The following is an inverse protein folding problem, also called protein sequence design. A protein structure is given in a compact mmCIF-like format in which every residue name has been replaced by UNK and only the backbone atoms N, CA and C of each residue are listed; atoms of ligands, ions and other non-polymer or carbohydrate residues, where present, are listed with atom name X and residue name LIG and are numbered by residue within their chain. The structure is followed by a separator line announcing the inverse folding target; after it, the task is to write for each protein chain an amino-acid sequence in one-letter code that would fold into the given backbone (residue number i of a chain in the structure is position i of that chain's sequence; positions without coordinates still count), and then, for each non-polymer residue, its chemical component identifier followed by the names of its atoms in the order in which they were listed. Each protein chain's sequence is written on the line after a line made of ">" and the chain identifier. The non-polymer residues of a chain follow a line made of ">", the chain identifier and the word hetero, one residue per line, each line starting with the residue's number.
data_IF_127391998460
#
_entry.id   IF_127391998460
#
_cell.length_a   1.000
_cell.length_b   1.000
_cell.length_c   1.000
_cell.angle_alpha   90.00
_cell.angle_beta   90.00
_cell.angle_gamma   90.00
#
_symmetry.space_group_name_H-M   'P 1'
#
loop_
_entity.id
_entity.type
_entity.pdbx_description
1 polymer ?
#
# COMPACT_ATOMS: atom_id res chain seq x y z
N UNK A 1 62.62 65.07 5.34
CA UNK A 1 62.05 63.95 4.48
C UNK A 1 60.59 64.56 4.32
N UNK A 2 59.89 64.55 2.82
CA UNK A 2 59.15 65.48 2.89
C UNK A 2 58.28 65.34 0.92
N UNK A 3 57.96 64.40 0.95
CA UNK A 3 57.52 63.79 -0.48
C UNK A 3 56.45 64.83 -0.80
N UNK A 4 56.94 64.95 -2.54
CA UNK A 4 56.56 66.00 -3.30
C UNK A 4 55.41 65.40 -4.14
N UNK A 5 54.43 65.89 -4.80
CA UNK A 5 52.92 65.73 -5.05
C UNK A 5 53.55 65.46 -6.43
N UNK A 6 52.95 64.44 -7.38
CA UNK A 6 52.13 64.67 -8.54
C UNK A 6 51.26 64.31 -8.27
N UNK A 7 50.50 65.50 -9.52
CA UNK A 7 49.03 65.37 -9.90
C UNK A 7 49.15 64.15 -11.28
N UNK A 8 48.32 62.95 -11.73
CA UNK A 8 47.99 62.65 -12.79
C UNK A 8 46.81 62.81 -13.15
N UNK A 9 46.40 63.61 -14.25
CA UNK A 9 45.29 63.65 -14.74
C UNK A 9 44.63 62.35 -15.38
N UNK A 10 43.17 62.39 -15.41
CA UNK A 10 42.65 61.20 -15.46
C UNK A 10 41.47 61.56 -16.61
N UNK A 11 41.99 60.90 -17.93
CA UNK A 11 40.81 60.94 -19.00
C UNK A 11 39.89 60.34 -19.07
N UNK A 12 38.33 60.70 -19.62
CA UNK A 12 37.55 59.51 -19.61
C UNK A 12 37.48 58.33 -20.14
N UNK A 13 37.50 57.04 -19.98
CA UNK A 13 37.29 55.95 -20.64
C UNK A 13 35.94 55.66 -20.34
N UNK A 14 34.89 55.67 -21.52
CA UNK A 14 33.48 55.53 -21.96
C UNK A 14 33.51 53.72 -21.99
N UNK A 15 33.22 53.42 -21.04
CA UNK A 15 32.83 51.55 -20.75
C UNK A 15 31.49 51.17 -21.40
N UNK A 16 31.32 50.87 -22.51
CA UNK A 16 30.13 50.85 -23.45
C UNK A 16 30.23 49.50 -22.45
N UNK A 17 28.97 48.95 -21.61
CA UNK A 17 28.53 47.47 -20.99
C UNK A 17 28.02 47.41 -21.82
N UNK A 18 28.10 46.29 -22.94
CA UNK A 18 27.20 45.70 -23.60
C UNK A 18 26.26 44.56 -22.60
N UNK A 19 25.18 45.23 -22.65
CA UNK A 19 23.76 43.80 -22.00
C UNK A 19 23.92 42.97 -23.12
N UNK A 20 24.93 41.73 -23.28
CA UNK A 20 24.14 40.33 -23.64
C UNK A 20 23.04 40.05 -22.74
N UNK A 21 22.05 39.83 -23.21
CA UNK A 21 20.90 38.96 -23.06
C UNK A 21 21.10 37.73 -23.15
N UNK A 22 21.51 36.87 -22.25
CA UNK A 22 21.50 35.49 -22.04
C UNK A 22 20.21 35.13 -22.24
N UNK A 23 20.29 34.31 -23.12
CA UNK A 23 18.67 33.00 -23.25
C UNK A 23 18.99 32.45 -21.80
N UNK A 24 18.08 32.36 -20.88
CA UNK A 24 17.54 31.98 -19.69
C UNK A 24 17.02 30.85 -20.43
N UNK A 25 17.55 29.58 -21.03
CA UNK A 25 16.52 28.17 -21.06
C UNK A 25 16.40 28.09 -19.02
N UNK A 26 14.88 28.03 -19.18
CA UNK A 26 14.95 27.23 -18.18
C UNK A 26 15.08 25.80 -18.41
N UNK A 27 16.06 25.48 -18.26
CA UNK A 27 15.92 24.31 -17.79
C UNK A 27 15.06 23.14 -17.30
N UNK A 28 13.42 23.18 -17.72
CA UNK A 28 12.77 21.82 -17.33
C UNK A 28 13.79 20.89 -16.10
N UNK A 29 13.95 21.08 -14.87
CA UNK A 29 14.28 19.53 -14.29
C UNK A 29 13.27 19.03 -14.67
N UNK A 30 13.16 17.72 -15.44
CA UNK A 30 11.82 16.84 -15.37
C UNK A 30 12.34 16.46 -14.03
N UNK A 31 11.39 16.71 -12.99
CA UNK A 31 11.33 15.91 -11.60
C UNK A 31 11.50 14.19 -12.04
N UNK A 32 12.20 13.72 -11.98
CA UNK A 32 12.15 12.23 -12.45
C UNK A 32 11.31 11.83 -11.09
N UNK A 33 10.05 11.52 -11.13
CA UNK A 33 9.23 10.70 -10.15
C UNK A 33 9.99 9.33 -9.58
N UNK A 34 10.94 9.51 -9.11
CA UNK A 34 11.19 8.21 -7.99
C UNK A 34 10.22 7.82 -7.43
N UNK A 35 9.79 6.63 -8.68
CA UNK A 35 9.06 5.73 -8.16
C UNK A 35 9.34 5.09 -6.43
N UNK A 36 8.07 5.03 -5.93
CA UNK A 36 8.42 4.39 -4.88
C UNK A 36 9.00 2.50 -4.31
N UNK A 37 9.93 2.83 -3.37
CA UNK A 37 10.59 1.49 -3.07
C UNK A 37 10.41 1.32 -1.61
N UNK A 38 10.57 -0.06 -1.47
CA UNK A 38 11.01 -0.53 0.06
C UNK A 38 12.06 -0.84 -0.32
N UNK A 39 13.16 -0.94 0.87
CA UNK A 39 14.57 -1.22 0.97
C UNK A 39 14.27 -2.84 1.43
N UNK A 40 15.33 -3.50 1.50
CA UNK A 40 15.18 -4.61 2.41
C UNK A 40 15.76 -4.05 4.04
N UNK A 41 15.04 -4.77 4.64
CA UNK A 41 15.17 -4.66 5.95
C UNK A 41 14.34 -3.62 6.42
N UNK A 42 13.81 -2.46 5.77
CA UNK A 42 12.38 -1.41 5.32
C UNK A 42 11.90 -1.69 6.64
N UNK A 43 11.25 -0.61 7.43
CA UNK A 43 10.21 -0.88 9.05
C UNK A 43 9.30 0.17 8.85
N UNK A 44 8.08 -0.40 8.53
CA UNK A 44 6.87 0.19 7.74
C UNK A 44 5.89 0.22 9.14
N UNK A 45 5.20 1.62 9.53
CA UNK A 45 4.33 1.84 10.21
C UNK A 45 2.84 2.16 9.29
N UNK A 46 1.94 1.36 9.61
CA UNK A 46 0.59 2.14 9.66
C UNK A 46 -0.14 2.81 10.37
N UNK A 47 -0.10 3.81 10.66
CA UNK A 47 -0.42 4.85 12.05
C UNK A 47 -1.49 5.88 11.34
N UNK A 48 -2.77 5.93 12.38
CA UNK A 48 -3.55 6.45 11.86
C UNK A 48 -4.93 5.76 12.80
N UNK A 49 -6.44 6.33 12.23
CA UNK A 49 -7.58 6.08 12.69
C UNK A 49 -7.82 4.25 12.95
N UNK A 50 -9.38 3.81 12.51
CA UNK A 50 -9.98 2.62 12.44
C UNK A 50 -9.62 2.25 10.92
N UNK A 51 -9.51 3.23 9.88
CA UNK A 51 -8.74 2.86 8.81
C UNK A 51 -7.80 1.83 8.46
N UNK A 52 -6.79 1.82 9.14
CA UNK A 52 -5.69 1.09 9.91
C UNK A 52 -5.79 -0.33 10.73
N UNK A 53 -6.31 0.55 12.34
CA UNK A 53 -6.51 -0.93 12.89
C UNK A 53 -7.64 -1.56 12.36
N UNK A 54 -8.41 -1.19 11.46
CA UNK A 54 -9.68 -2.46 11.35
C UNK A 54 -8.85 -3.28 10.05
N UNK A 55 -8.11 -2.50 9.14
CA UNK A 55 -7.08 -3.93 8.51
C UNK A 55 -6.06 -4.96 8.89
N UNK A 56 -6.01 -5.01 10.62
CA UNK A 56 -6.10 -6.13 11.30
C UNK A 56 -6.64 -7.47 10.81
N UNK A 57 -8.01 -7.56 10.27
CA UNK A 57 -8.70 -8.37 10.29
C UNK A 57 -8.54 -8.92 8.91
N UNK A 58 -7.70 -8.41 8.05
CA UNK A 58 -7.73 -8.43 6.32
C UNK A 58 -6.55 -8.26 5.74
N UNK A 59 -5.42 -7.77 6.21
CA UNK A 59 -3.50 -8.06 5.70
C UNK A 59 -3.61 -7.51 4.60
N UNK A 60 -4.78 -6.96 4.06
CA UNK A 60 -4.01 -6.71 2.06
C UNK A 60 -3.08 -5.53 1.91
N UNK A 61 -3.05 -4.56 2.53
CA UNK A 61 -2.11 -3.56 2.53
C UNK A 61 -0.68 -4.22 2.60
N UNK A 62 -0.59 -4.60 3.78
CA UNK A 62 0.56 -5.46 4.24
C UNK A 62 0.83 -6.35 3.40
N UNK A 63 0.59 -7.66 2.50
CA UNK A 63 0.09 -8.36 1.84
C UNK A 63 0.76 -7.98 0.19
N UNK A 64 0.17 -6.75 -0.40
CA UNK A 64 0.19 -6.46 -1.44
C UNK A 64 1.61 -5.61 -1.56
N UNK A 65 2.17 -4.53 -0.09
CA UNK A 65 3.31 -4.12 -0.15
C UNK A 65 4.74 -5.47 0.06
N UNK A 66 4.45 -6.27 0.84
CA UNK A 66 5.20 -7.61 1.02
C UNK A 66 5.05 -8.37 -0.70
N UNK A 67 4.33 -8.38 -1.29
CA UNK A 67 4.25 -9.27 -2.83
C UNK A 67 5.18 -8.76 -3.54
N UNK A 68 5.29 -6.94 -3.67
CA UNK A 68 6.04 -6.28 -4.61
C UNK A 68 7.82 -6.20 -4.24
N UNK A 69 7.52 -6.65 -3.29
CA UNK A 69 9.42 -6.65 -2.75
C UNK A 69 10.09 -8.19 -2.53
N UNK A 70 9.58 -9.54 -2.87
CA UNK A 70 9.55 -10.51 -3.05
C UNK A 70 11.15 -11.03 -2.63
N UNK A 71 11.76 -11.40 -1.39
CA UNK A 71 12.65 -11.95 -0.67
C UNK A 71 13.17 -10.91 -0.01
N UNK A 72 12.28 -9.87 0.22
CA UNK A 72 12.86 -8.65 1.38
C UNK A 72 12.62 -8.76 2.74
N UNK A 73 13.59 -8.24 3.71
CA UNK A 73 12.99 -8.27 4.94
C UNK A 73 12.54 -7.50 5.39
N UNK A 74 11.67 -6.65 4.86
CA UNK A 74 10.20 -5.68 5.13
C UNK A 74 9.37 -6.39 6.49
N UNK A 75 9.32 -5.20 7.38
CA UNK A 75 8.58 -5.52 8.13
C UNK A 75 7.93 -4.43 8.47
N UNK A 76 6.70 -5.05 9.16
CA UNK A 76 4.93 -4.01 9.21
C UNK A 76 4.55 -4.18 10.97
N UNK A 77 4.05 -3.00 10.88
CA UNK A 77 3.50 -2.62 12.61
C UNK A 77 2.16 -1.73 12.33
N UNK A 78 1.46 -2.27 12.70
CA UNK A 78 0.13 -1.22 12.81
C UNK A 78 -0.59 -0.72 13.64
N UNK A 79 0.04 0.59 13.85
CA UNK A 79 -0.17 1.48 15.53
C UNK A 79 -1.58 2.46 15.39
N UNK A 80 -2.11 1.56 14.07
CA UNK A 80 -4.01 1.99 13.65
C UNK A 80 -4.59 2.29 15.30
N UNK A 81 -5.32 2.95 15.38
CA UNK A 81 -6.47 3.06 16.73
C UNK A 81 -7.91 3.79 16.72
N UNK A 82 -8.70 3.15 16.52
CA UNK A 82 -9.84 3.58 16.37
C UNK A 82 -10.56 4.81 17.14
N UNK A 83 -11.29 5.82 16.73
CA UNK A 83 -11.19 6.86 17.28
C UNK A 83 -10.27 8.02 16.86
N UNK A 84 -9.19 7.40 16.82
CA UNK A 84 -7.85 8.52 16.72
C UNK A 84 -7.67 9.70 16.63
N UNK A 85 -6.96 10.64 16.32
CA UNK A 85 -6.46 12.09 15.98
C UNK A 85 -4.97 11.87 15.97
N UNK A 86 -4.69 12.76 15.25
CA UNK A 86 -3.62 13.39 15.18
C UNK A 86 -2.76 14.00 16.52
N UNK A 87 -3.35 14.08 17.53
CA UNK A 87 -3.24 14.17 19.09
C UNK A 87 -2.83 13.00 20.10
N UNK A 88 -3.41 11.86 19.39
CA UNK A 88 -3.63 10.96 20.09
C UNK A 88 -4.90 10.40 21.08
N UNK A 89 -5.97 11.09 20.62
CA UNK A 89 -7.02 11.22 22.09
C UNK A 89 -7.67 9.80 22.35
N UNK A 90 -7.82 9.02 21.52
CA UNK A 90 -8.20 7.87 21.72
C UNK A 90 -7.29 7.06 22.78
N UNK A 91 -6.00 7.30 22.82
CA UNK A 91 -5.17 6.40 23.63
C UNK A 91 -4.73 7.36 24.54
N UNK A 92 -5.90 7.79 25.42
CA UNK A 92 -5.81 8.18 26.74
C UNK A 92 -5.95 6.93 27.51
N UNK A 93 -5.21 7.20 28.77
CA UNK A 93 -5.65 6.07 29.99
C UNK A 93 -6.23 6.96 31.16
N UNK A 94 -6.35 6.24 32.07
CA UNK A 94 -7.01 6.85 33.83
C UNK A 94 -5.80 7.60 34.10
N UNK A 95 -4.39 7.49 34.02
CA UNK A 95 -3.22 7.91 34.87
C UNK A 95 -2.35 9.41 33.57
N UNK A 96 -1.98 10.18 34.45
CA UNK A 96 -1.48 11.04 33.54
C UNK A 96 -0.04 11.56 34.75
N UNK A 97 1.58 11.45 34.06
CA UNK A 97 1.35 10.53 32.81
C UNK A 97 1.80 9.19 32.16
N UNK A 98 1.97 9.04 31.38
CA UNK A 98 2.15 10.06 29.80
C UNK A 98 0.66 10.44 30.01
N UNK A 99 0.51 11.64 29.19
CA UNK A 99 -0.73 12.12 27.94
C UNK A 99 -0.47 11.11 26.80
N UNK A 100 -2.25 11.62 26.37
CA UNK A 100 -1.92 10.77 25.04
C UNK A 100 -1.63 10.69 23.83
N UNK A 101 -1.22 11.96 23.82
CA UNK A 101 0.29 12.53 22.37
C UNK A 101 1.59 11.92 23.37
N UNK A 102 1.89 12.27 24.25
CA UNK A 102 2.92 11.58 24.47
C UNK A 102 3.16 10.01 24.52
N UNK A 103 2.00 9.50 24.82
CA UNK A 103 1.31 7.55 24.61
C UNK A 103 1.73 7.69 22.97
N UNK A 104 1.57 8.48 22.23
CA UNK A 104 1.22 8.14 21.03
C UNK A 104 3.05 8.51 20.01
N UNK A 105 3.62 9.26 20.68
CA UNK A 105 5.20 9.89 20.26
C UNK A 105 6.06 8.54 20.95
N UNK A 106 5.58 8.02 22.16
CA UNK A 106 6.28 6.82 22.72
C UNK A 106 6.07 5.42 21.80
N UNK A 107 4.97 5.09 21.42
CA UNK A 107 4.77 4.49 20.14
C UNK A 107 5.20 4.50 19.08
N UNK A 108 5.19 5.43 18.25
CA UNK A 108 5.91 5.40 17.34
C UNK A 108 7.67 5.27 17.31
N UNK A 109 8.03 6.06 18.70
CA UNK A 109 9.49 6.05 18.38
C UNK A 109 9.71 4.93 18.97
N UNK A 110 8.99 3.46 19.55
CA UNK A 110 9.70 2.60 20.16
C UNK A 110 9.29 1.71 19.15
N UNK A 111 8.16 1.75 17.89
CA UNK A 111 8.13 1.28 16.18
C UNK A 111 9.41 1.71 15.34
N UNK A 112 10.62 2.55 15.52
CA UNK A 112 11.53 2.86 15.30
C UNK A 112 11.44 2.33 13.23
N UNK A 113 10.14 2.77 12.60
CA UNK A 113 10.24 3.72 11.33
C UNK A 113 11.04 3.68 10.69
N UNK A 114 11.50 3.35 9.22
CA UNK A 114 11.83 3.73 8.14
C UNK A 114 10.97 4.69 7.33
N UNK A 115 9.56 3.65 7.14
CA UNK A 115 8.85 4.43 6.32
C UNK A 115 7.40 4.75 7.13
N UNK A 116 6.74 5.71 7.29
CA UNK A 116 5.40 5.53 8.04
C UNK A 116 4.39 6.27 6.63
N UNK A 117 3.42 5.03 7.11
CA UNK A 117 1.93 5.97 6.15
C UNK A 117 0.83 6.04 7.22
N UNK A 118 0.69 7.63 7.05
CA UNK A 118 -0.46 8.60 7.89
C UNK A 118 -2.19 9.02 7.54
N UNK A 119 -2.35 7.94 8.40
CA UNK A 119 -4.11 8.04 7.70
C UNK A 119 -4.95 8.97 9.27
N UNK A 120 -4.74 10.20 8.59
CA UNK A 120 -6.07 11.00 9.64
C UNK A 120 -6.59 11.70 9.38
N UNK A 121 -7.37 12.51 9.79
CA UNK A 121 -7.92 13.74 9.18
C UNK A 121 -9.62 13.48 9.25
N UNK A 122 -9.86 12.05 9.25
CA UNK A 122 -11.20 11.40 9.06
C UNK A 122 -12.51 11.58 10.56
N UNK A 123 -11.46 11.40 11.56
CA UNK A 123 -12.33 12.01 13.13
C UNK A 123 -12.07 13.50 13.34
N UNK A 124 -11.71 14.27 13.02
CA UNK A 124 -11.00 15.75 12.99
C UNK A 124 -11.96 16.66 12.12
N UNK A 125 -12.69 16.17 10.87
CA UNK A 125 -13.12 16.38 10.01
C UNK A 125 -14.77 16.95 10.67
N UNK A 126 -15.05 16.11 12.24
CA UNK A 126 -15.87 16.29 12.27
C UNK A 126 -16.53 17.63 12.90
N UNK A 127 -15.38 18.12 12.97
CA UNK A 127 -15.03 19.44 13.96
C UNK A 127 -15.37 20.69 12.53
N UNK A 128 -15.56 20.26 11.12
CA UNK A 128 -15.80 21.45 10.38
C UNK A 128 -14.58 21.96 9.92
N UNK A 129 -14.52 23.17 9.56
CA UNK A 129 -13.78 24.46 9.11
C UNK A 129 -12.89 24.73 10.56
N UNK A 130 -13.89 25.30 11.37
CA UNK A 130 -13.21 25.49 12.73
C UNK A 130 -12.12 24.21 13.49
N UNK A 131 -11.64 23.69 12.89
CA UNK A 131 -10.63 22.38 13.88
C UNK A 131 -9.80 22.30 13.00
N UNK A 132 -9.79 22.77 11.81
CA UNK A 132 -8.45 23.01 10.57
C UNK A 132 -6.99 23.44 11.03
N UNK A 133 -7.33 24.64 12.27
CA UNK A 133 -6.25 24.92 12.55
C UNK A 133 -5.44 23.81 13.68
N UNK A 134 -6.11 23.80 14.20
CA UNK A 134 -5.84 22.29 15.38
C UNK A 134 -5.00 20.96 14.62
N UNK A 135 -6.02 21.05 13.72
CA UNK A 135 -5.47 19.67 12.94
C UNK A 135 -3.99 19.81 12.11
N UNK A 136 -3.76 20.97 11.82
CA UNK A 136 -2.88 20.70 10.94
C UNK A 136 -1.61 21.73 11.67
N UNK A 137 -1.85 21.78 13.19
CA UNK A 137 -0.67 21.78 14.04
C UNK A 137 -0.37 20.59 14.52
N UNK A 138 -1.17 19.48 14.66
CA UNK A 138 -0.92 18.32 15.25
C UNK A 138 -0.32 17.48 14.19
N UNK A 139 -0.85 17.56 13.12
CA UNK A 139 -0.36 16.86 12.12
C UNK A 139 0.89 17.18 11.85
N UNK A 140 1.45 18.63 11.44
CA UNK A 140 2.81 18.64 11.40
C UNK A 140 3.81 18.59 12.81
N UNK A 141 2.83 18.82 14.03
CA UNK A 141 4.27 18.55 15.34
C UNK A 141 4.23 16.53 15.15
N UNK A 142 3.76 15.82 14.25
CA UNK A 142 3.37 14.36 14.01
C UNK A 142 4.45 14.22 12.98
N UNK A 143 4.33 15.01 12.03
CA UNK A 143 5.56 14.95 10.86
C UNK A 143 7.14 15.29 11.45
N UNK A 144 6.85 16.31 11.80
CA UNK A 144 8.26 16.77 13.07
C UNK A 144 8.72 15.54 13.47
N UNK A 145 8.17 14.63 13.98
CA UNK A 145 8.36 13.55 15.15
C UNK A 145 9.03 12.35 14.23
N UNK A 146 8.02 11.96 12.91
CA UNK A 146 8.40 10.92 12.01
C UNK A 146 9.99 11.58 11.34
N UNK A 147 10.36 12.77 10.86
CA UNK A 147 11.41 13.57 10.45
C UNK A 147 12.30 13.26 11.52
N UNK A 148 12.13 13.62 12.31
CA UNK A 148 13.60 13.40 13.58
C UNK A 148 13.63 11.86 13.96
N UNK A 149 13.08 10.87 13.66
CA UNK A 149 13.53 9.46 13.80
C UNK A 149 14.04 8.79 12.29
N UNK A 150 13.95 10.07 11.20
CA UNK A 150 15.01 9.64 9.85
C UNK A 150 13.61 8.51 9.11
N UNK A 151 12.46 9.00 9.19
CA UNK A 151 11.55 8.17 8.74
C UNK A 151 10.94 8.86 7.27
N UNK A 152 10.43 8.19 6.50
CA UNK A 152 9.84 8.60 5.30
C UNK A 152 8.28 9.14 5.86
N UNK A 153 7.61 9.64 4.99
CA UNK A 153 6.12 9.57 5.66
C UNK A 153 5.27 9.55 4.50
N UNK A 154 4.46 8.76 4.06
CA UNK A 154 3.51 8.77 3.06
C UNK A 154 1.96 9.25 3.55
N UNK A 155 1.43 10.47 3.47
CA UNK A 155 0.36 10.99 3.89
C UNK A 155 -1.65 10.40 2.67
N UNK A 156 -2.23 9.86 3.69
CA UNK A 156 -3.49 9.90 3.06
C UNK A 156 -4.49 10.21 3.01
N UNK A 157 -5.29 10.66 2.01
CA UNK A 157 -6.17 11.58 2.61
C UNK A 157 -7.60 10.78 3.56
N UNK A 158 -8.25 10.99 4.06
CA UNK A 158 -9.62 10.18 4.82
C UNK A 158 -10.31 9.91 3.58
N UNK A 159 -11.14 8.88 3.81
CA UNK A 159 -12.26 8.21 2.96
C UNK A 159 -13.73 8.90 3.26
N UNK A 160 -14.54 8.61 2.23
CA UNK A 160 -16.19 8.94 2.17
C UNK A 160 -17.02 8.16 3.21
N UNK A 161 -17.88 8.87 3.71
CA UNK A 161 -19.00 8.47 4.67
C UNK A 161 -20.19 8.05 3.67
N UNK A 162 -21.29 6.98 4.17
CA UNK A 162 -22.26 6.51 2.78
C UNK A 162 -23.44 5.81 3.79
N UNK A 163 -23.73 6.27 4.85
CA UNK A 163 -25.05 6.11 5.63
C UNK A 163 -26.36 6.62 4.95
N UNK A 164 -27.39 5.96 4.98
CA UNK A 164 -29.03 6.42 4.48
C UNK A 164 -29.68 6.92 4.94
N UNK A 165 -29.13 7.40 6.69
CA UNK A 165 -29.54 8.47 7.10
C UNK A 165 -29.25 9.83 7.25
N UNK A 166 -30.54 10.10 6.77
CA UNK A 166 -31.23 11.56 6.21
C UNK A 166 -30.72 12.53 7.50
N UNK A 167 -31.11 12.35 8.99
CA UNK A 167 -30.60 12.95 10.13
C UNK A 167 -28.68 13.03 10.16
N UNK A 168 -28.18 12.27 9.45
CA UNK A 168 -26.46 12.29 9.58
C UNK A 168 -26.38 13.38 8.51
N UNK A 169 -26.29 13.98 7.64
CA UNK A 169 -25.65 15.16 6.61
C UNK A 169 -24.51 14.40 6.24
N UNK A 170 -24.77 13.43 5.60
CA UNK A 170 -23.82 12.70 4.45
C UNK A 170 -23.02 14.31 3.94
N UNK A 171 -23.63 14.80 2.63
CA UNK A 171 -23.01 15.94 1.96
C UNK A 171 -22.25 16.49 2.96
N UNK A 172 -22.37 17.24 4.35
CA UNK A 172 -21.88 18.15 4.67
C UNK A 172 -20.94 17.57 5.19
N UNK A 173 -20.63 15.88 6.01
CA UNK A 173 -19.71 15.11 6.46
C UNK A 173 -18.41 15.23 5.42
N UNK A 174 -19.30 14.90 4.06
CA UNK A 174 -18.03 14.46 3.10
C UNK A 174 -17.60 16.05 2.22
N UNK A 175 -18.55 16.79 2.58
CA UNK A 175 -17.77 18.03 2.02
C UNK A 175 -16.74 18.52 3.02
N UNK A 176 -17.19 18.78 4.35
CA UNK A 176 -15.70 18.40 5.23
C UNK A 176 -14.57 17.73 5.28
N UNK A 177 -14.91 16.17 5.08
CA UNK A 177 -13.32 14.96 4.62
C UNK A 177 -12.93 15.80 3.18
N UNK A 178 -13.28 16.20 2.23
CA UNK A 178 -12.87 17.43 1.15
C UNK A 178 -11.84 18.01 1.71
N UNK A 179 -12.51 19.08 2.43
CA UNK A 179 -11.58 19.79 3.02
C UNK A 179 -10.20 19.64 3.82
N UNK A 180 -10.13 18.43 4.41
CA UNK A 180 -9.16 17.80 4.92
C UNK A 180 -8.13 16.85 4.71
N UNK A 181 -9.08 16.37 3.37
CA UNK A 181 -7.76 15.89 2.57
C UNK A 181 -7.25 17.10 1.68
N UNK A 182 -7.90 18.19 1.46
CA UNK A 182 -7.13 19.48 0.65
C UNK A 182 -6.34 19.98 1.65
N UNK A 183 -5.97 20.20 2.86
CA UNK A 183 -5.44 20.55 3.90
C UNK A 183 -3.91 19.59 3.97
N UNK A 184 -4.35 18.21 3.99
CA UNK A 184 -3.32 17.13 3.62
C UNK A 184 -2.51 17.65 3.27
N UNK A 185 -3.21 17.45 1.78
CA UNK A 185 -2.18 17.23 0.51
C UNK A 185 -1.59 18.85 0.23
N UNK A 186 -2.11 19.94 0.92
CA UNK A 186 -0.87 20.93 0.87
C UNK A 186 0.06 20.91 1.84
N UNK A 187 -0.08 20.45 2.96
CA UNK A 187 0.91 20.21 4.37
C UNK A 187 1.80 19.04 3.60
N UNK A 188 1.45 18.57 3.13
CA UNK A 188 2.25 17.69 2.42
C UNK A 188 3.04 18.24 0.97
N UNK A 189 2.85 18.65 0.09
CA UNK A 189 3.40 19.59 -0.47
C UNK A 189 4.24 20.70 -0.31
N UNK A 190 3.91 21.23 1.10
CA UNK A 190 5.28 22.18 1.34
C UNK A 190 6.11 21.42 2.24
N UNK A 191 5.91 20.55 2.77
CA UNK A 191 6.82 19.63 2.93
C UNK A 191 7.55 18.77 2.17
N UNK A 192 7.39 18.55 1.08
CA UNK A 192 7.83 18.03 0.49
C UNK A 192 7.62 15.83 0.56
N UNK A 193 6.96 15.93 0.75
CA UNK A 193 5.92 14.89 1.35
C UNK A 193 5.79 13.98 -0.05
N UNK A 194 5.07 12.48 0.21
CA UNK A 194 4.53 12.22 -1.05
C UNK A 194 2.55 11.88 -0.18
N UNK A 195 1.72 12.26 -1.25
CA UNK A 195 0.26 12.39 -0.48
C UNK A 195 -0.16 11.23 -1.95
N UNK A 196 -1.38 10.51 -1.20
CA UNK A 196 -2.05 9.80 -1.81
C UNK A 196 -3.70 9.90 -1.40
N UNK A 197 -4.34 10.31 -2.70
CA UNK A 197 -5.66 10.83 -2.91
C UNK A 197 -6.33 9.36 -2.49
N UNK A 198 -7.07 8.62 -1.44
CA UNK A 198 -7.59 8.02 -1.40
C UNK A 198 -9.06 8.08 -1.41
N UNK A 199 -9.59 9.10 -1.08
CA UNK A 199 -11.06 10.06 -1.08
C UNK A 199 -11.52 9.32 -2.37
N UNK A 200 -11.16 9.56 -3.46
CA UNK A 200 -11.85 9.88 -4.99
C UNK A 200 -12.22 8.53 -5.15
N UNK A 201 -11.22 7.76 -5.31
CA UNK A 201 -11.25 6.09 -5.74
C UNK A 201 -11.89 5.65 -4.86
N UNK A 202 -12.34 5.65 -2.87
CA UNK A 202 -13.07 5.09 -2.68
C UNK A 202 -14.75 5.55 -2.74
N UNK A 203 -14.52 7.19 -2.75
CA UNK A 203 -16.11 7.17 -3.45
C UNK A 203 -16.53 6.51 -4.61
N UNK A 204 -15.90 6.67 -5.75
CA UNK A 204 -15.99 5.92 -6.94
C UNK A 204 -16.28 4.50 -6.86
N UNK A 205 -15.77 4.12 -6.25
CA UNK A 205 -15.96 2.64 -6.27
C UNK A 205 -17.42 2.40 -5.25
N UNK A 206 -17.24 2.79 -4.44
CA UNK A 206 -18.28 3.10 -3.65
C UNK A 206 -19.62 2.88 -3.83
N UNK A 207 -19.95 3.43 -4.97
CA UNK A 207 -21.29 3.49 -6.19
C UNK A 207 -21.24 2.59 -6.56
N UNK A 208 -20.46 1.86 -7.02
CA UNK A 208 -20.40 0.78 -8.22
C UNK A 208 -20.55 -0.62 -7.45
N UNK A 209 -20.11 -0.92 -5.93
CA UNK A 209 -19.93 -2.02 -5.22
C UNK A 209 -20.14 -1.93 -3.47
N UNK A 210 -20.09 -2.71 -2.50
CA UNK A 210 -20.23 -2.32 -1.72
C UNK A 210 -18.69 -2.98 -0.81
N UNK A 211 -18.10 -2.20 -0.81
CA UNK A 211 -16.70 -1.57 -0.08
C UNK A 211 -16.92 -1.36 1.31
N UNK A 212 -17.92 -0.92 1.88
CA UNK A 212 -17.99 -0.31 2.89
C UNK A 212 -19.14 -1.47 3.92
N UNK A 213 -18.53 -1.50 5.20
CA UNK A 213 -19.21 -2.62 6.30
C UNK A 213 -20.58 -1.67 6.54
N UNK A 214 -20.34 -0.57 7.42
CA UNK A 214 -21.27 0.12 7.89
C UNK A 214 -21.33 1.59 7.45
N UNK A 215 -21.10 2.10 6.17
CA UNK A 215 -20.91 3.68 5.91
C UNK A 215 -19.96 4.10 5.97
N UNK A 216 -18.81 3.80 7.48
CA UNK A 216 -17.42 4.13 7.75
C UNK A 216 -16.80 3.40 7.21
N UNK A 217 -16.30 2.25 7.69
CA UNK A 217 -15.29 1.37 7.63
C UNK A 217 -15.56 0.40 6.49
N UNK A 218 -13.98 0.16 6.05
CA UNK A 218 -14.10 -0.72 4.83
C UNK A 218 -14.56 -2.42 5.72
N UNK A 219 -15.06 -2.58 4.13
CA UNK A 219 -14.71 -4.52 4.36
C UNK A 219 -13.97 -4.98 3.46
N UNK A 220 -14.45 -6.30 3.93
CA UNK A 220 -12.96 -7.12 3.13
C UNK A 220 -12.53 -6.66 1.73
N UNK A 221 -13.87 -6.14 0.63
CA UNK A 221 -13.76 -5.61 -0.53
C UNK A 221 -13.49 -4.43 -0.29
N UNK A 222 -13.05 -3.46 0.29
CA UNK A 222 -12.89 -2.25 0.61
C UNK A 222 -11.16 -2.61 0.64
N UNK A 223 -10.54 -3.13 1.62
CA UNK A 223 -9.34 -3.21 1.66
C UNK A 223 -8.49 -4.31 0.54
N UNK A 224 -8.95 -4.87 -0.03
CA UNK A 224 -8.64 -4.91 -1.18
C UNK A 224 -8.61 -4.01 -2.17
N UNK A 225 -9.48 -3.25 -2.43
CA UNK A 225 -9.95 -2.02 -3.21
C UNK A 225 -8.70 -0.97 -2.86
N UNK A 226 -8.40 -0.67 -1.57
CA UNK A 226 -7.56 0.31 -1.01
C UNK A 226 -6.03 -0.39 -1.40
N UNK A 227 -5.72 -1.59 -1.04
CA UNK A 227 -4.12 -2.29 -1.76
C UNK A 227 -4.26 -1.84 -3.24
N UNK A 228 -5.13 -2.26 -3.96
CA UNK A 228 -4.67 -1.67 -5.61
C UNK A 228 -4.64 0.01 -6.06
N UNK A 229 -5.50 0.71 -4.76
CA UNK A 229 -5.61 2.16 -5.04
C UNK A 229 -3.85 2.56 -4.30
N UNK A 230 -3.28 1.81 -3.47
CA UNK A 230 -1.86 2.27 -3.05
C UNK A 230 -0.95 1.70 -3.81
N UNK A 231 -0.97 0.60 -4.48
CA UNK A 231 -0.01 0.30 -5.65
C UNK A 231 0.26 1.13 -6.86
N UNK A 232 -1.36 1.58 -7.04
CA UNK A 232 -1.08 2.49 -8.45
C UNK A 232 -0.56 4.06 -8.00
N UNK A 233 -1.09 4.25 -6.88
CA UNK A 233 0.07 5.80 -5.97
C UNK A 233 1.04 5.97 -6.23
N UNK A 234 1.64 4.80 -5.72
CA UNK A 234 3.21 4.13 -5.00
C UNK A 234 3.97 3.86 -6.77
N UNK A 235 3.06 3.59 -7.68
CA UNK A 235 3.56 3.83 -9.43
C UNK A 235 4.18 2.42 -9.18
N UNK A 236 3.61 1.41 -8.98
CA UNK A 236 3.98 0.11 -8.95
C UNK A 236 3.72 -0.35 -10.34
N UNK A 237 4.59 -1.06 -10.68
CA UNK A 237 4.04 -1.76 -12.27
C UNK A 237 2.57 -2.31 -11.91
N UNK A 238 1.59 -1.87 -13.33
CA UNK A 238 0.42 -3.02 -12.72
C UNK A 238 0.59 -4.68 -13.30
N UNK A 239 0.02 -5.05 -12.33
CA UNK A 239 0.40 -6.51 -12.47
C UNK A 239 -1.29 -7.69 -12.41
N UNK A 240 -1.74 -8.54 -12.58
CA UNK A 240 -0.81 -9.77 -13.77
C UNK A 240 -0.49 -9.21 -14.71
N UNK A 241 0.21 -9.28 -15.92
CA UNK A 241 0.54 -8.81 -17.19
C UNK A 241 -0.02 -10.09 -17.88
N UNK A 242 -1.15 -9.76 -18.71
CA UNK A 242 -1.82 -10.64 -19.73
C UNK A 242 -1.00 -11.56 -20.58
N UNK A 243 -1.21 -13.07 -20.48
CA UNK A 243 -0.40 -13.66 -20.91
C UNK A 243 -0.92 -13.86 -22.68
N UNK A 244 -0.16 -14.19 -23.76
CA UNK A 244 -0.65 -14.31 -25.17
C UNK A 244 -0.23 -15.11 -25.78
N UNK A 245 -0.79 -16.39 -26.50
CA UNK A 245 -0.41 -17.63 -26.73
C UNK A 245 -0.92 -17.46 -28.42
N UNK A 246 -0.55 -17.52 -29.58
CA UNK A 246 -0.27 -17.91 -30.72
C UNK A 246 -0.36 -19.09 -31.82
N UNK A 247 -1.67 -19.86 -31.87
CA UNK A 247 -1.34 -21.27 -32.32
C UNK A 247 -1.39 -21.12 -33.61
N UNK A 248 -0.58 -21.64 -34.39
CA UNK A 248 -0.01 -21.49 -35.98
C UNK A 248 -0.34 -23.07 -36.55
N UNK A 249 -0.59 -23.45 -37.89
CA UNK A 249 -0.31 -24.58 -38.36
C UNK A 249 0.91 -25.46 -38.01
N UNK A 250 2.49 -24.68 -38.46
CA UNK A 250 3.24 -25.30 -37.72
C UNK A 250 4.07 -24.99 -36.75
N UNK A 251 3.79 -23.65 -36.12
CA UNK A 251 4.51 -23.09 -34.96
C UNK A 251 3.73 -22.37 -33.31
N UNK A 252 3.88 -22.42 -32.85
CA UNK A 252 3.50 -21.66 -31.66
C UNK A 252 3.78 -20.18 -31.07
N UNK A 253 3.55 -19.23 -31.33
CA UNK A 253 4.31 -18.13 -31.30
C UNK A 253 3.98 -17.60 -29.65
N UNK A 254 4.63 -17.16 -28.72
CA UNK A 254 3.97 -16.79 -27.37
C UNK A 254 4.20 -15.20 -27.06
N UNK A 255 3.42 -14.19 -26.72
CA UNK A 255 3.86 -12.75 -26.92
C UNK A 255 4.28 -12.89 -25.42
N UNK A 256 5.12 -11.69 -25.25
CA UNK A 256 5.46 -11.34 -23.74
C UNK A 256 5.81 -12.10 -22.43
N UNK A 257 4.79 -11.89 -21.80
CA UNK A 257 5.52 -13.04 -20.64
C UNK A 257 5.71 -14.68 -20.45
N UNK A 258 5.36 -14.89 -21.29
CA UNK A 258 4.74 -16.10 -21.59
C UNK A 258 5.99 -16.81 -22.57
N UNK A 259 6.98 -18.27 -21.77
CA UNK A 259 8.19 -18.60 -22.55
C UNK A 259 7.54 -20.48 -22.66
N UNK A 260 7.23 -20.44 -23.94
CA UNK A 260 7.00 -21.56 -24.77
C UNK A 260 8.17 -22.83 -24.00
N UNK A 261 7.94 -24.16 -23.25
CA UNK A 261 8.67 -25.35 -23.02
C UNK A 261 8.68 -26.75 -23.93
N UNK A 262 7.30 -26.65 -24.57
CA UNK A 262 7.16 -27.93 -25.29
C UNK A 262 5.44 -27.72 -26.17
N UNK A 263 5.49 -27.84 -27.75
CA UNK A 263 4.42 -27.67 -28.13
C UNK A 263 3.85 -29.09 -28.87
N UNK A 264 3.06 -29.65 -29.08
CA UNK A 264 2.26 -30.88 -29.93
C UNK A 264 0.83 -30.11 -30.05
N UNK A 265 1.48 -29.43 -31.22
CA UNK A 265 0.41 -28.14 -32.01
C UNK A 265 -1.13 -29.38 -32.91
N UNK A 266 0.11 -30.88 -33.10
CA UNK A 266 -1.01 -31.98 -34.14
C UNK A 266 -2.17 -32.15 -33.15
N UNK A 267 -1.49 -32.60 -31.63
CA UNK A 267 -2.51 -32.81 -30.62
C UNK A 267 -2.99 -31.97 -29.21
N UNK A 268 -2.49 -30.58 -29.75
CA UNK A 268 -3.25 -29.24 -29.65
C UNK A 268 -3.23 -29.43 -27.81
N UNK A 269 -1.64 -29.88 -27.43
CA UNK A 269 -1.18 -29.86 -26.43
C UNK A 269 -0.01 -28.68 -26.79
N UNK A 270 0.17 -27.74 -25.20
CA UNK A 270 0.79 -26.62 -24.99
C UNK A 270 1.85 -26.67 -23.69
N UNK A 271 2.78 -26.75 -23.62
CA UNK A 271 3.84 -26.42 -22.38
C UNK A 271 4.22 -25.46 -22.02
N UNK A 272 4.32 -24.38 -20.97
CA UNK A 272 4.72 -22.98 -21.06
C UNK A 272 4.90 -22.69 -19.55
N UNK A 273 5.51 -21.81 -19.45
CA UNK A 273 5.93 -20.32 -18.21
C UNK A 273 5.42 -19.34 -18.32
N UNK A 274 4.77 -18.75 -17.70
CA UNK A 274 4.39 -17.31 -17.85
C UNK A 274 4.88 -16.97 -16.30
N UNK A 275 6.20 -15.58 -16.96
CA UNK A 275 6.78 -14.46 -15.79
C UNK A 275 5.87 -14.12 -14.33
N UNK A 276 6.01 -15.07 -13.93
CA UNK A 276 5.29 -14.29 -12.59
C UNK A 276 5.80 -13.53 -11.72
N UNK A 277 6.37 -12.50 -12.14
CA UNK A 277 6.96 -11.19 -11.09
C UNK A 277 6.87 -11.12 -9.69
N UNK A 278 4.81 -11.40 -9.32
CA UNK A 278 5.03 -10.71 -8.12
C UNK A 278 3.39 -12.12 -8.27
N UNK A 279 3.50 -12.12 -6.49
CA UNK A 279 2.19 -13.26 -6.23
C UNK A 279 1.10 -12.24 -6.78
N UNK A 280 -0.35 -12.54 -7.30
CA UNK A 280 -1.63 -11.88 -7.28
C UNK A 280 -2.34 -11.97 -6.02
N UNK A 281 -2.92 -10.93 -5.37
CA UNK A 281 -3.62 -10.64 -4.14
C UNK A 281 -4.65 -11.64 -4.24
N UNK A 282 -5.32 -12.53 -3.09
CA UNK A 282 -6.01 -13.16 -3.19
C UNK A 282 -7.56 -12.67 -3.38
N UNK A 283 -8.72 -13.10 -3.86
CA UNK A 283 -9.58 -11.66 -4.17
C UNK A 283 -10.50 -12.15 -2.77
N UNK A 284 -11.34 -10.94 -2.26
CA UNK A 284 -12.27 -11.23 -1.17
C UNK A 284 -13.43 -12.09 -1.24
N UNK A 285 -13.74 -12.60 -0.13
CA UNK A 285 -14.56 -13.96 0.16
C UNK A 285 -16.05 -13.77 -0.64
N UNK A 286 -16.98 -12.41 -0.54
CA UNK A 286 -17.92 -11.92 -1.00
C UNK A 286 -16.97 -11.29 -2.52
N UNK A 287 -17.15 -12.24 -3.65
CA UNK A 287 -17.06 -11.62 -5.05
C UNK A 287 -17.68 -10.22 -5.27
N UNK A 288 -16.73 -9.63 -6.00
CA UNK A 288 -17.30 -7.97 -6.41
C UNK A 288 -16.42 -8.30 -7.34
N UNK A 289 -17.14 -8.67 -8.48
CA UNK A 289 -16.79 -9.13 -9.96
C UNK A 289 -16.28 -7.77 -10.99
N UNK A 290 -16.56 -6.57 -10.18
CA UNK A 290 -16.15 -5.02 -10.65
C UNK A 290 -14.42 -4.71 -10.53
N UNK A 291 -13.80 -5.76 -9.28
CA UNK A 291 -12.58 -5.53 -8.93
C UNK A 291 -11.37 -6.14 -9.88
N UNK A 292 -10.04 -5.98 -9.78
CA UNK A 292 -9.00 -5.91 -10.81
C UNK A 292 -9.32 -7.56 -11.11
N UNK A 293 -9.18 -7.84 -12.68
CA UNK A 293 -9.15 -9.60 -13.01
C UNK A 293 -7.48 -9.70 -12.84
N UNK A 294 -7.43 -10.88 -12.43
CA UNK A 294 -6.27 -11.84 -12.37
C UNK A 294 -5.94 -12.04 -13.61
N UNK A 295 -5.00 -12.68 -13.77
CA UNK A 295 -3.98 -13.24 -14.95
C UNK A 295 -4.92 -13.43 -15.74
N UNK A 296 -5.08 -13.15 -16.51
CA UNK A 296 -5.36 -13.41 -18.51
C UNK A 296 -4.55 -14.16 -19.16
N UNK A 297 -5.32 -15.19 -19.28
CA UNK A 297 -4.28 -15.81 -20.33
C UNK A 297 -5.40 -16.21 -21.86
N UNK A 298 -4.32 -15.79 -22.36
CA UNK A 298 -5.26 -16.32 -24.05
C UNK A 298 -4.85 -16.67 -24.83
N UNK A 299 -5.33 -18.15 -25.33
CA UNK A 299 -4.81 -19.19 -26.20
C UNK A 299 -5.58 -18.57 -28.08
N UNK A 300 -5.14 -18.25 -28.85
CA UNK A 300 -6.09 -18.45 -30.05
C UNK A 300 -5.59 -19.50 -31.32
N UNK A 301 -6.25 -19.53 -32.19
CA UNK A 301 -5.55 -20.92 -33.11
C UNK A 301 -5.43 -22.27 -32.24
N UNK A 302 -6.38 -22.56 -31.72
CA UNK A 302 -6.82 -24.16 -30.79
C UNK A 302 -7.69 -24.80 -32.31
N UNK A 303 -7.81 -25.81 -32.77
CA UNK A 303 -9.08 -26.62 -32.75
C UNK A 303 -10.01 -26.73 -32.04
N UNK A 304 -10.94 -26.70 -32.72
CA UNK A 304 -12.72 -26.83 -31.88
C UNK A 304 -12.79 -27.84 -30.92
N UNK A 305 -12.79 -27.91 -29.82
CA UNK A 305 -13.09 -28.32 -28.97
C UNK A 305 -12.40 -28.14 -27.11
N UNK A 306 -12.75 -28.53 -26.46
CA UNK A 306 -12.73 -28.23 -25.18
C UNK A 306 -11.26 -28.26 -24.51
N UNK A 307 -10.46 -27.70 -23.47
CA UNK A 307 -8.90 -27.35 -23.16
C UNK A 307 -9.07 -27.50 -21.52
N UNK A 308 -8.18 -27.74 -20.87
CA UNK A 308 -7.82 -28.18 -19.76
C UNK A 308 -6.14 -27.72 -19.43
N UNK A 309 -6.57 -26.63 -18.80
CA UNK A 309 -5.29 -25.67 -18.24
C UNK A 309 -4.81 -26.32 -16.09
N UNK A 310 -3.70 -27.05 -16.76
CA UNK A 310 -2.87 -27.52 -15.36
C UNK A 310 -2.03 -26.62 -15.16
N UNK A 311 -1.69 -25.77 -13.79
CA UNK A 311 -0.46 -25.43 -13.25
C UNK A 311 0.29 -26.85 -12.20
N UNK A 312 1.23 -26.64 -12.31
CA UNK A 312 1.99 -28.44 -11.64
C UNK A 312 1.51 -29.19 -12.22
N UNK A 313 0.55 -29.84 -12.91
CA UNK A 313 -0.43 -30.73 -12.57
C UNK A 313 -1.68 -30.80 -11.85
N UNK A 314 -1.69 -29.70 -11.60
CA UNK A 314 -3.12 -29.56 -10.80
C UNK A 314 -4.50 -28.73 -11.61
N UNK A 315 -5.53 -29.46 -11.83
CA UNK A 315 -6.71 -28.72 -12.95
C UNK A 315 -6.42 -26.84 -12.34
N UNK A 316 -7.02 -26.15 -13.44
CA UNK A 316 -6.82 -24.84 -13.05
C UNK A 316 -8.27 -24.72 -13.71
N UNK A 317 -8.74 -24.47 -15.05
CA UNK A 317 -9.66 -24.14 -15.74
C UNK A 317 -9.87 -25.58 -16.80
N UNK A 318 -11.39 -25.24 -17.31
CA UNK A 318 -11.58 -25.97 -18.46
C UNK A 318 -12.42 -25.43 -19.26
N UNK A 319 -12.30 -24.79 -20.83
CA UNK A 319 -12.87 -24.14 -21.41
C UNK A 319 -13.01 -24.33 -22.77
N UNK A 320 -13.61 -23.96 -23.66
CA UNK A 320 -14.29 -24.03 -25.16
C UNK A 320 -12.84 -23.43 -25.59
N UNK A 321 -12.60 -23.54 -26.87
CA UNK A 321 -11.72 -23.02 -27.77
C UNK A 321 -11.60 -21.64 -27.90
N UNK A 322 -13.09 -21.04 -28.03
CA UNK A 322 -13.43 -19.65 -28.52
C UNK A 322 -13.47 -18.96 -26.91
N UNK A 323 -13.58 -19.77 -25.51
CA UNK A 323 -13.38 -18.89 -24.45
C UNK A 323 -11.78 -18.74 -24.40
N UNK A 324 -10.71 -19.49 -24.90
CA UNK A 324 -9.48 -19.17 -24.80
C UNK A 324 -8.69 -18.24 -25.53
N UNK A 325 -9.46 -18.43 -26.81
CA UNK A 325 -9.03 -17.31 -27.49
C UNK A 325 -9.90 -15.70 -27.25
N UNK A 326 -11.34 -15.46 -26.61
CA UNK A 326 -11.52 -14.12 -25.63
C UNK A 326 -10.54 -14.18 -25.20
N UNK A 327 -9.57 -15.06 -23.89
CA UNK A 327 -9.31 -14.86 -22.77
C UNK A 327 -9.51 -14.95 -21.46
N UNK A 328 -9.18 -15.72 -21.28
CA UNK A 328 -9.73 -16.52 -19.69
C UNK A 328 -9.05 -16.13 -18.72
N UNK A 329 -9.52 -15.15 -17.59
CA UNK A 329 -9.11 -14.69 -15.69
C UNK A 329 -8.77 -16.25 -15.13
N UNK A 330 -7.57 -16.27 -14.64
CA UNK A 330 -7.04 -17.18 -14.02
C UNK A 330 -7.39 -17.29 -12.32
N UNK A 331 -8.09 -17.22 -11.64
CA UNK A 331 -8.76 -17.26 -10.34
C UNK A 331 -7.90 -17.90 -9.58
N UNK A 332 -7.66 -19.46 -9.69
CA UNK A 332 -6.89 -20.70 -8.96
C UNK A 332 -5.38 -20.84 -9.32
N UNK A 333 -5.08 -21.65 -8.74
CA UNK A 333 -3.78 -22.23 -8.51
C UNK A 333 -2.84 -22.20 -7.71
N UNK A 334 -1.54 -22.76 -8.07
CA UNK A 334 -0.15 -22.85 -7.39
C UNK A 334 0.18 -21.52 -6.86
N UNK A 335 -0.09 -20.36 -7.53
CA UNK A 335 0.43 -18.93 -6.68
C UNK A 335 -0.79 -18.38 -5.67
N UNK A 336 -2.33 -18.56 -5.96
CA UNK A 336 -3.40 -18.58 -5.04
C UNK A 336 -3.04 -19.23 -4.24
N UNK A 337 -2.46 -20.45 -3.91
CA UNK A 337 -2.40 -21.29 -2.91
C UNK A 337 -1.18 -20.76 -1.83
N UNK A 338 -0.09 -20.40 -2.68
CA UNK A 338 1.06 -19.26 -1.59
C UNK A 338 0.53 -18.06 -1.47
N UNK A 339 0.13 -17.14 -2.16
CA UNK A 339 -0.65 -16.36 -1.07
C UNK A 339 -1.53 -16.23 -0.18
N UNK A 340 -2.41 -17.48 -0.31
CA UNK A 340 -3.29 -17.78 0.85
C UNK A 340 -2.66 -18.16 1.65
N UNK A 341 -1.41 -18.57 2.11
CA UNK A 341 -0.50 -18.85 3.22
C UNK A 341 0.07 -17.87 3.80
N UNK A 342 0.72 -17.09 2.32
CA UNK A 342 1.32 -15.87 3.05
C UNK A 342 0.73 -14.62 4.04
N UNK A 343 -0.73 -14.69 3.39
CA UNK A 343 -1.52 -13.59 3.94
C UNK A 343 -2.05 -14.28 5.62
N UNK A 344 -2.11 -15.75 5.18
CA UNK A 344 -2.35 -16.31 7.00
C UNK A 344 -1.33 -16.13 7.83
N UNK A 345 0.09 -16.05 7.14
CA UNK A 345 1.07 -15.70 8.24
C UNK A 345 1.30 -14.25 8.26
N UNK A 346 0.85 -13.57 7.71
CA UNK A 346 0.62 -12.03 8.09
C UNK A 346 -0.43 -12.05 9.06
N UNK A 347 -1.04 -12.33 8.50
CA UNK A 347 -2.65 -11.90 9.80
C UNK A 347 -2.34 -12.39 11.06
N UNK A 348 -1.99 -13.88 11.30
CA UNK A 348 -1.29 -14.69 12.71
C UNK A 348 -0.39 -13.76 13.38
N UNK A 349 0.43 -13.02 12.29
CA UNK A 349 1.96 -12.12 12.74
C UNK A 349 1.57 -10.51 13.14
N UNK A 350 0.27 -10.32 12.45
CA UNK A 350 -0.61 -8.99 13.07
C UNK A 350 -1.11 -9.28 14.47
N UNK A 351 -1.81 -10.59 14.52
CA UNK A 351 -2.59 -10.80 15.91
C UNK A 351 -1.55 -10.37 16.79
N UNK A 352 -0.31 -11.47 16.63
CA UNK A 352 0.57 -10.79 18.12
C UNK A 352 1.39 -9.76 18.17
N UNK A 353 1.37 -9.26 17.03
CA UNK A 353 1.86 -7.67 17.65
C UNK A 353 0.53 -6.92 18.00
N UNK A 354 -0.68 -6.84 17.45
CA UNK A 354 -1.86 -6.58 18.44
C UNK A 354 -1.93 -6.55 19.78
N UNK A 355 -1.61 -7.42 20.15
CA UNK A 355 -2.26 -7.94 21.46
C UNK A 355 -0.90 -8.39 21.84
N UNK A 356 0.54 -7.68 21.57
CA UNK A 356 1.76 -6.98 22.01
C UNK A 356 1.54 -5.53 22.81
N UNK A 357 1.01 -4.75 21.81
CA UNK A 357 0.90 -3.72 21.44
C UNK A 357 -0.53 -3.02 22.30
N UNK A 358 -1.48 -3.83 22.41
CA UNK A 358 -2.85 -3.41 22.92
C UNK A 358 -3.35 -5.14 23.70
N UNK A 359 -2.49 -5.27 24.99
CA UNK A 359 -2.99 -6.57 25.26
C UNK A 359 -4.18 -6.52 25.87
N UNK A 360 -5.10 -7.28 25.58
CA UNK A 360 -6.02 -7.56 26.85
C UNK A 360 -5.69 -7.32 28.64
N UNK A 361 -6.60 -6.31 29.24
CA UNK A 361 -6.54 -6.53 30.05
C UNK A 361 -5.05 -5.02 30.78
N UNK A 362 -5.08 -4.52 29.09
CA UNK A 362 -3.78 -3.71 29.46
C UNK A 362 -3.31 -2.63 30.62
N UNK A 363 -4.36 -1.83 31.62
CA UNK A 363 -4.35 -1.35 32.81
C UNK A 363 -3.23 -2.62 34.16
N UNK A 364 -4.15 -3.81 33.63
CA UNK A 364 -3.04 -4.72 34.84
C UNK A 364 -2.38 -5.58 34.39
N UNK A 365 -1.73 -5.13 33.10
CA UNK A 365 -0.75 -5.85 32.55
C UNK A 365 0.88 -5.19 32.46
N UNK A 366 0.54 -4.19 31.65
CA UNK A 366 1.48 -3.27 31.77
C UNK A 366 0.99 -1.70 32.31
N UNK A 367 -0.21 -1.62 32.81
CA UNK A 367 -0.54 -0.05 33.22
C UNK A 367 -0.12 0.41 34.79
N UNK A 368 -1.18 1.55 35.42
CA UNK A 368 -0.78 0.94 36.84
C UNK A 368 -1.43 0.22 37.58
N UNK A 369 -1.96 -0.74 37.43
CA UNK A 369 -2.44 -1.84 38.49
C UNK A 369 -1.39 -3.43 37.82
N UNK A 370 -0.24 -2.71 37.29
CA UNK A 370 0.57 -3.83 37.22
C UNK A 370 1.33 -4.57 38.19
N UNK A 371 1.27 -4.43 39.82
CA UNK A 371 1.95 -5.00 40.42
C UNK A 371 0.74 -6.25 41.06
N UNK A 372 -0.65 -6.09 39.92
CA UNK A 372 -1.20 -7.42 40.50
C UNK A 372 -1.33 -8.90 39.19
N UNK A 373 -0.85 -7.96 38.00
CA UNK A 373 -0.74 -9.00 36.56
C UNK A 373 0.52 -8.62 36.01
N UNK A 374 1.73 -8.07 36.22
CA UNK A 374 2.56 -7.94 35.78
C UNK A 374 3.71 -8.47 35.45
N UNK A 375 3.56 -9.75 35.85
CA UNK A 375 4.08 -11.13 35.31
C UNK A 375 3.89 -11.19 33.83
N UNK A 376 2.78 -10.90 33.47
CA UNK A 376 2.29 -11.52 32.21
C UNK A 376 2.96 -10.23 31.05
N UNK A 377 3.90 -9.33 31.35
CA UNK A 377 4.18 -8.60 30.26
C UNK A 377 5.71 -9.29 29.74
N UNK A 378 6.15 -10.87 30.62
CA UNK A 378 7.20 -11.19 29.50
C UNK A 378 6.47 -11.89 28.60
N UNK A 379 5.03 -12.42 28.83
CA UNK A 379 4.48 -13.62 27.69
C UNK A 379 4.16 -12.15 26.74
N UNK A 380 4.39 -11.23 26.98
CA UNK A 380 4.27 -10.42 25.44
C UNK A 380 5.27 -10.29 25.22
N UNK A 381 6.66 -10.61 25.49
CA UNK A 381 8.07 -10.02 25.06
C UNK A 381 8.51 -11.50 24.30
N UNK A 382 7.92 -12.40 24.79
CA UNK A 382 8.17 -13.72 24.00
C UNK A 382 7.30 -13.99 22.96
N UNK A 383 6.39 -13.29 22.67
CA UNK A 383 5.32 -12.95 21.21
C UNK A 383 6.53 -12.09 20.17
N UNK A 384 7.13 -11.61 20.12
CA UNK A 384 8.42 -10.77 19.56
C UNK A 384 9.20 -12.06 19.10
N UNK A 385 9.62 -13.45 19.85
CA UNK A 385 10.32 -14.18 19.08
C UNK A 385 9.21 -15.19 17.87
N UNK A 386 8.17 -14.97 17.99
CA UNK A 386 6.94 -15.64 17.15
C UNK A 386 6.58 -14.93 15.91
N UNK A 387 6.67 -13.30 16.14
CA UNK A 387 6.71 -12.61 15.12
C UNK A 387 8.25 -12.27 14.02
N UNK A 388 9.11 -12.53 14.84
CA UNK A 388 10.29 -13.01 14.39
C UNK A 388 10.74 -13.97 13.25
N UNK A 389 10.10 -15.50 13.66
CA UNK A 389 9.97 -16.52 12.86
C UNK A 389 9.49 -16.15 11.81
N UNK A 390 7.39 -15.47 11.82
CA UNK A 390 6.69 -15.30 10.96
C UNK A 390 7.25 -14.52 10.19
N UNK A 391 7.99 -13.57 10.42
CA UNK A 391 8.76 -12.44 8.95
C UNK A 391 9.15 -12.90 8.37
N UNK A 392 10.71 -14.01 8.82
CA UNK A 392 11.10 -14.68 8.17
C UNK A 392 10.66 -15.67 7.11
N UNK A 393 9.30 -16.54 7.67
CA UNK A 393 8.30 -17.09 7.09
C UNK A 393 7.91 -16.51 5.83
N UNK A 394 7.58 -15.16 6.30
CA UNK A 394 6.88 -14.08 5.11
C UNK A 394 7.86 -13.69 3.85
N UNK A 395 9.09 -13.31 4.72
CA UNK A 395 9.99 -12.96 3.37
C UNK A 395 10.46 -14.25 2.70
N UNK A 396 10.63 -15.25 3.27
CA UNK A 396 10.97 -16.21 2.30
C UNK A 396 10.03 -17.07 1.31
N UNK A 397 8.38 -17.09 1.17
CA UNK A 397 7.53 -17.47 0.81
C UNK A 397 6.57 -16.48 0.00
N UNK A 398 7.65 -14.97 0.31
CA UNK A 398 6.95 -14.03 -0.80
C UNK A 398 7.25 -14.11 -2.08
N UNK A 399 8.41 -14.96 -2.49
CA UNK A 399 9.40 -15.03 -3.79
C UNK A 399 8.32 -15.72 -4.82
N UNK A 400 7.51 -15.51 -5.79
CA UNK A 400 6.96 -16.33 -6.61
C UNK A 400 7.76 -17.38 -6.94
N UNK A 401 7.11 -18.98 -7.66
CA UNK A 401 7.74 -20.01 -7.68
C UNK A 401 7.48 -20.26 -9.41
N UNK A 402 8.52 -20.58 -9.97
CA UNK A 402 8.10 -20.62 -11.09
C UNK A 402 6.94 -21.72 -12.09
N UNK A 403 6.12 -21.42 -12.62
CA UNK A 403 4.84 -22.44 -12.65
C UNK A 403 5.10 -22.80 -14.46
N UNK A 404 5.12 -24.28 -14.55
CA UNK A 404 4.46 -24.82 -15.83
C UNK A 404 2.51 -25.08 -15.65
N UNK A 405 2.96 -24.28 -16.77
CA UNK A 405 1.62 -24.24 -17.38
C UNK A 405 1.57 -25.79 -18.63
N UNK A 406 0.18 -26.62 -18.37
CA UNK A 406 0.30 -27.31 -19.72
C UNK A 406 -1.38 -27.02 -19.73
N UNK A 407 -1.91 -26.85 -20.96
CA UNK A 407 -2.85 -27.14 -22.03
C UNK A 407 -2.94 -28.10 -22.77
N UNK A 408 -4.44 -28.94 -22.51
CA UNK A 408 -4.55 -30.24 -23.14
C UNK A 408 -6.03 -30.18 -23.65
N UNK A 409 -6.17 -30.78 -24.73
CA UNK A 409 -7.33 -31.15 -24.87
C UNK A 409 -8.24 -32.05 -23.90
N UNK A 410 -9.34 -31.73 -24.14
CA UNK A 410 -10.26 -32.93 -22.96
C UNK A 410 -11.05 -33.97 -24.18
N UNK A 411 -10.58 -35.25 -23.55
CA UNK A 411 -10.66 -36.59 -24.46
C UNK A 411 -12.29 -36.65 -24.50
#
# INVERSE_FOLDING_TARGET
>A
MKKRNVKALLSPILVVISMALGSVLAQSQSKTSTIFELKDNDRVVFLGNSLFENEFQYGYLELALTTRWPGHNVTFRNLGWTGDNVWGEARSTFTNPPTPYEHLMQQITKAQPTVVFVAYGGVEAQEGEAGLPRFREGLSKLLDKIDSLGAKSILLSPIPVRYEDAAANVEKRNANLVVYASAIEKLASERGKMFIDIYKPIEEMSKKTSILENGVHLNEAGYYYLAEVLEKNLGLDPQPKPVSIAVTKDNVEAVATAKMLDADVKNGMLKFTAEERFLPLPFPTNNTSILTKGQIIKVTGLKKGFYTLTADNQQVITASDKKWAEGIEITQGPSFNQVSKLREMILKKNEQFFFQYRPLNRTYILGFRSYEQGRHAKGLEDQSLIMKWLEGQIALHSTPKPIVYQLSPVK
#
